data_IF_007322569003
#
_entry.id   IF_007322569003
#
_cell.length_a   1.000
_cell.length_b   1.000
_cell.length_c   1.000
_cell.angle_alpha   90.00
_cell.angle_beta   90.00
_cell.angle_gamma   90.00
#
_symmetry.space_group_name_H-M   'P 1'
#
loop_
_entity.id
_entity.type
_entity.pdbx_description
1 polymer ?
#
# COMPACT_ATOMS: atom_id res chain seq x y z
N UNK A 1 31.90 4.30 49.94
CA UNK A 1 32.74 5.12 49.30
C UNK A 1 31.81 5.05 48.16
N UNK A 2 31.22 6.23 47.86
CA UNK A 2 30.69 6.84 46.34
C UNK A 2 31.74 7.32 45.59
N UNK A 3 32.21 7.26 44.27
CA UNK A 3 32.64 7.87 43.42
C UNK A 3 32.01 8.92 42.90
N UNK A 4 32.23 10.05 42.24
CA UNK A 4 31.82 11.04 41.64
C UNK A 4 31.28 10.51 40.25
N UNK A 5 30.16 11.90 39.63
CA UNK A 5 29.84 11.67 38.63
C UNK A 5 30.85 12.29 37.40
N UNK A 6 31.13 11.66 36.23
CA UNK A 6 32.03 12.29 35.30
C UNK A 6 31.87 13.65 34.82
N UNK A 7 32.22 14.56 34.85
CA UNK A 7 32.02 15.77 34.01
C UNK A 7 31.67 15.68 32.60
N UNK A 8 30.40 16.70 32.05
CA UNK A 8 30.58 16.38 30.87
C UNK A 8 31.73 17.20 30.44
N UNK A 9 32.15 16.66 28.51
CA UNK A 9 32.91 16.77 27.72
C UNK A 9 32.86 18.24 26.98
N UNK A 10 33.60 18.91 27.63
CA UNK A 10 33.55 20.17 26.41
C UNK A 10 33.78 20.36 25.00
N UNK A 11 33.24 20.34 24.03
CA UNK A 11 33.02 20.39 22.74
C UNK A 11 33.65 21.48 22.10
N UNK A 12 34.61 21.19 21.52
CA UNK A 12 35.36 22.14 20.75
C UNK A 12 34.37 23.40 19.90
N UNK A 13 33.90 24.27 20.24
CA UNK A 13 33.35 25.36 19.24
C UNK A 13 34.21 26.07 17.78
N UNK A 14 33.90 24.87 16.94
CA UNK A 14 34.57 25.04 15.38
C UNK A 14 33.11 26.16 14.58
N UNK A 15 34.26 27.57 14.76
CA UNK A 15 33.02 28.82 13.92
C UNK A 15 32.78 27.74 12.59
N UNK A 16 31.59 28.15 11.83
CA UNK A 16 31.29 27.76 10.79
C UNK A 16 31.28 29.13 9.77
N UNK A 17 32.58 29.57 9.21
CA UNK A 17 32.16 31.21 9.07
C UNK A 17 32.78 30.67 7.09
N UNK A 18 33.42 29.54 6.91
CA UNK A 18 33.70 29.15 5.69
C UNK A 18 32.82 29.23 4.73
N UNK A 19 31.36 28.19 4.93
CA UNK A 19 30.43 27.93 4.05
C UNK A 19 29.81 28.43 3.34
N UNK A 20 29.70 29.33 3.72
CA UNK A 20 28.64 30.27 2.95
C UNK A 20 28.81 30.47 1.67
N UNK A 21 29.97 31.03 1.47
CA UNK A 21 30.63 31.28 0.20
C UNK A 21 30.71 30.90 -0.88
N UNK A 22 30.48 28.89 -0.68
CA UNK A 22 30.92 28.19 -1.69
C UNK A 22 29.41 27.86 -2.48
N UNK A 23 27.59 28.00 -1.35
CA UNK A 23 26.39 27.63 -1.61
C UNK A 23 26.27 28.61 -3.19
N UNK A 24 26.46 29.57 -4.03
CA UNK A 24 25.73 30.32 -4.81
C UNK A 24 26.46 29.52 -6.62
N UNK A 25 28.07 29.00 -6.28
CA UNK A 25 29.01 28.42 -7.39
C UNK A 25 28.55 27.43 -7.14
N UNK A 26 27.95 26.48 -6.31
CA UNK A 26 27.61 24.99 -6.47
C UNK A 26 26.23 24.97 -7.25
N UNK A 27 25.21 26.03 -6.73
CA UNK A 27 24.22 26.34 -7.40
C UNK A 27 23.82 26.65 -8.84
N UNK A 28 25.10 27.37 -9.50
CA UNK A 28 25.07 27.51 -10.76
C UNK A 28 25.56 26.82 -11.51
N UNK A 29 26.37 25.56 -10.43
CA UNK A 29 27.09 24.55 -11.81
C UNK A 29 26.12 23.58 -12.11
N UNK A 30 24.98 23.25 -10.72
CA UNK A 30 23.97 22.45 -10.89
C UNK A 30 23.07 22.87 -11.90
N UNK A 31 22.28 24.50 -12.12
CA UNK A 31 21.18 24.37 -13.04
C UNK A 31 22.29 24.67 -14.02
N UNK A 32 23.92 25.16 -14.57
CA UNK A 32 24.35 24.83 -15.98
C UNK A 32 24.50 23.33 -16.38
N UNK A 33 24.51 22.53 -15.14
CA UNK A 33 24.74 20.93 -15.85
C UNK A 33 23.01 21.04 -16.43
N UNK A 34 22.38 20.96 -15.54
CA UNK A 34 20.42 20.89 -15.83
C UNK A 34 20.39 21.45 -17.11
N UNK A 35 20.73 22.86 -17.51
CA UNK A 35 20.43 23.68 -18.71
C UNK A 35 20.77 22.36 -20.31
N UNK A 36 21.78 22.20 -20.10
CA UNK A 36 23.42 20.79 -20.70
C UNK A 36 22.70 20.24 -20.72
N UNK A 37 21.72 19.08 -20.11
CA UNK A 37 20.93 17.95 -19.78
C UNK A 37 19.64 17.74 -20.87
N UNK A 38 19.21 19.47 -20.16
CA UNK A 38 17.51 19.53 -21.56
C UNK A 38 18.36 19.69 -22.69
N UNK A 39 19.32 20.38 -23.18
CA UNK A 39 19.65 20.69 -24.31
C UNK A 39 20.33 19.97 -25.36
N UNK A 40 20.74 18.75 -24.94
CA UNK A 40 21.51 17.94 -25.56
C UNK A 40 20.63 16.96 -25.92
N UNK A 41 18.84 17.03 -25.43
CA UNK A 41 17.68 15.87 -25.68
C UNK A 41 17.99 14.81 -25.02
N UNK A 42 18.60 14.77 -24.44
CA UNK A 42 18.62 13.10 -23.62
C UNK A 42 17.94 12.73 -22.29
N UNK A 43 16.78 14.09 -22.18
CA UNK A 43 15.28 13.50 -21.71
C UNK A 43 14.86 12.66 -22.88
N UNK A 44 14.50 11.29 -22.46
CA UNK A 44 13.80 11.01 -23.56
C UNK A 44 12.11 11.09 -23.25
N UNK A 45 11.77 11.39 -24.66
CA UNK A 45 10.12 11.35 -24.68
C UNK A 45 9.76 10.26 -24.60
N UNK A 46 9.70 9.05 -23.67
CA UNK A 46 10.13 7.42 -23.75
C UNK A 46 8.54 7.16 -22.51
N UNK A 47 7.36 7.04 -23.01
CA UNK A 47 6.70 6.01 -22.41
C UNK A 47 5.99 6.54 -21.20
N UNK A 48 4.51 7.62 -22.47
CA UNK A 48 3.57 7.57 -21.04
C UNK A 48 3.27 6.18 -20.93
N UNK A 49 2.25 5.99 -19.50
CA UNK A 49 2.33 4.88 -19.30
C UNK A 49 1.16 4.16 -20.01
N UNK A 50 1.66 3.21 -20.42
CA UNK A 50 0.77 2.48 -20.79
C UNK A 50 -0.51 1.98 -20.29
N UNK A 51 -1.51 2.65 -19.55
CA UNK A 51 -3.14 2.00 -19.66
C UNK A 51 -3.35 0.48 -20.06
N UNK A 52 -2.76 -0.35 -19.64
CA UNK A 52 -3.01 -1.78 -19.76
C UNK A 52 -4.33 -1.96 -19.35
N UNK A 53 -5.30 -1.43 -20.32
CA UNK A 53 -6.94 -2.08 -20.02
C UNK A 53 -6.63 -3.32 -19.96
N UNK A 54 -7.30 -3.33 -18.47
CA UNK A 54 -7.59 -4.88 -17.98
C UNK A 54 -9.06 -5.62 -18.90
N UNK A 55 -8.56 -6.40 -19.95
CA UNK A 55 -9.83 -6.81 -20.80
C UNK A 55 -10.60 -7.81 -20.09
N UNK A 56 -12.41 -7.24 -19.33
CA UNK A 56 -13.04 -8.36 -18.87
C UNK A 56 -12.42 -9.64 -19.17
N UNK A 57 -11.92 -10.44 -18.44
CA UNK A 57 -12.09 -12.07 -19.43
C UNK A 57 -13.19 -12.21 -19.14
N UNK A 58 -14.16 -13.03 -19.98
CA UNK A 58 -15.18 -13.64 -20.65
C UNK A 58 -15.78 -14.37 -19.54
N UNK A 59 -16.84 -14.55 -18.70
CA UNK A 59 -17.39 -15.83 -17.41
C UNK A 59 -17.23 -16.98 -17.94
N UNK A 60 -17.20 -17.18 -19.09
CA UNK A 60 -17.36 -18.90 -19.54
C UNK A 60 -16.26 -19.43 -19.86
N UNK A 61 -14.75 -19.25 -20.14
CA UNK A 61 -13.92 -19.86 -20.08
C UNK A 61 -13.05 -20.26 -19.25
N UNK A 62 -13.58 -19.01 -17.81
CA UNK A 62 -13.01 -19.37 -16.21
C UNK A 62 -13.87 -20.93 -15.95
N UNK A 63 -14.51 -21.51 -16.46
CA UNK A 63 -14.80 -22.66 -15.40
C UNK A 63 -14.74 -23.88 -15.67
N UNK A 64 -13.56 -24.15 -16.51
CA UNK A 64 -12.91 -25.38 -16.66
C UNK A 64 -11.71 -25.82 -16.44
N UNK A 65 -10.99 -24.73 -16.33
CA UNK A 65 -9.29 -24.58 -15.50
C UNK A 65 -9.33 -24.36 -14.69
N UNK A 66 -10.60 -23.82 -13.68
CA UNK A 66 -10.22 -23.35 -11.67
C UNK A 66 -9.78 -24.47 -11.47
N UNK A 67 -9.98 -26.21 -12.04
CA UNK A 67 -9.85 -27.31 -11.07
C UNK A 67 -8.50 -27.88 -10.55
N UNK A 68 -7.91 -27.45 -11.86
CA UNK A 68 -6.12 -27.34 -11.93
C UNK A 68 -5.27 -27.52 -10.42
N UNK A 69 -5.70 -26.15 -9.87
CA UNK A 69 -5.02 -26.13 -8.78
C UNK A 69 -5.11 -27.03 -7.58
N UNK A 70 -4.35 -27.96 -7.31
CA UNK A 70 -4.49 -28.75 -6.01
C UNK A 70 -4.79 -28.34 -4.96
N UNK A 71 -4.85 -26.63 -4.78
CA UNK A 71 -5.24 -26.15 -3.96
C UNK A 71 -6.14 -25.81 -3.76
N UNK A 72 -7.66 -25.65 -4.51
CA UNK A 72 -8.58 -25.12 -4.57
C UNK A 72 -9.70 -25.80 -3.92
N UNK A 73 -10.57 -24.98 -3.15
CA UNK A 73 -11.34 -25.74 -2.38
C UNK A 73 -12.78 -26.32 -3.12
N UNK A 74 -12.53 -27.68 -2.43
CA UNK A 74 -13.54 -28.37 -2.94
C UNK A 74 -14.96 -28.48 -2.74
N UNK A 75 -15.27 -26.53 -2.47
CA UNK A 75 -16.65 -26.26 -2.35
C UNK A 75 -16.93 -24.86 -2.46
N UNK A 76 -17.94 -24.46 -3.40
CA UNK A 76 -17.98 -23.08 -4.02
C UNK A 76 -17.90 -22.22 -2.94
N UNK A 77 -17.02 -20.93 -2.49
CA UNK A 77 -17.63 -19.87 -1.24
C UNK A 77 -18.44 -19.30 -1.27
N UNK A 78 -19.29 -18.67 -0.65
CA UNK A 78 -20.20 -17.69 -0.73
C UNK A 78 -19.89 -16.44 -0.35
N UNK A 79 -20.82 -15.66 -0.31
CA UNK A 79 -21.05 -14.03 -0.08
C UNK A 79 -19.67 -13.91 -0.09
N UNK A 80 -19.14 -13.00 1.38
CA UNK A 80 -17.50 -12.18 1.20
C UNK A 80 -16.19 -13.31 0.73
N UNK A 81 -16.18 -14.19 1.12
CA UNK A 81 -15.45 -15.26 0.33
C UNK A 81 -15.49 -15.33 -0.84
N UNK A 82 -16.67 -15.97 -1.54
CA UNK A 82 -16.91 -15.69 -3.13
C UNK A 82 -16.20 -14.57 -3.82
N UNK A 83 -16.51 -13.41 -2.89
CA UNK A 83 -15.81 -12.16 -4.01
C UNK A 83 -14.82 -11.82 -3.99
N UNK A 84 -13.76 -12.17 -2.56
CA UNK A 84 -12.62 -12.25 -2.62
C UNK A 84 -11.83 -13.68 -3.17
N UNK A 85 -12.53 -14.34 -3.56
CA UNK A 85 -12.09 -15.86 -4.52
C UNK A 85 -12.25 -15.54 -5.74
N UNK A 86 -13.18 -14.63 -6.51
CA UNK A 86 -13.20 -13.81 -7.77
C UNK A 86 -12.62 -13.20 -8.15
N UNK A 87 -12.04 -11.97 -6.92
CA UNK A 87 -11.14 -11.13 -7.36
C UNK A 87 -9.75 -11.78 -6.97
N UNK A 88 -9.05 -12.57 -6.43
CA UNK A 88 -7.92 -13.27 -5.89
C UNK A 88 -7.29 -14.62 -6.78
N UNK A 89 -8.32 -15.14 -6.93
CA UNK A 89 -8.17 -16.42 -7.61
C UNK A 89 -7.52 -17.09 -5.67
N UNK A 90 -7.68 -18.40 -6.30
CA UNK A 90 -6.89 -19.64 -5.27
C UNK A 90 -5.70 -20.24 -5.98
N UNK A 91 -4.99 -19.50 -6.51
CA UNK A 91 -3.81 -20.16 -7.09
C UNK A 91 -2.36 -20.10 -5.85
N UNK A 92 -2.14 -19.36 -5.29
CA UNK A 92 -1.45 -19.22 -4.36
C UNK A 92 -1.80 -20.20 -2.89
N UNK A 93 -0.89 -20.92 -2.43
CA UNK A 93 -1.24 -21.90 -1.05
C UNK A 93 -2.02 -20.95 0.01
N UNK A 94 -1.18 -19.58 0.03
CA UNK A 94 -1.77 -18.91 1.50
C UNK A 94 -3.06 -18.29 1.29
N UNK A 95 -3.29 -17.98 0.09
CA UNK A 95 -4.78 -17.33 0.03
C UNK A 95 -6.10 -17.56 0.01
N UNK A 96 -6.35 -19.14 0.34
CA UNK A 96 -7.53 -19.30 0.54
C UNK A 96 -7.46 -19.33 2.48
N UNK A 97 -6.56 -19.82 2.95
CA UNK A 97 -6.18 -18.78 4.89
C UNK A 97 -6.35 -17.61 4.52
N UNK A 98 -5.81 -16.76 4.05
CA UNK A 98 -6.29 -15.51 4.33
C UNK A 98 -7.84 -14.87 3.67
N UNK A 99 -8.11 -15.54 2.69
CA UNK A 99 -10.24 -15.47 2.59
C UNK A 99 -10.16 -15.94 3.66
N UNK A 100 -9.98 -16.97 4.42
CA UNK A 100 -10.99 -17.34 5.59
C UNK A 100 -10.83 -16.32 6.67
N UNK A 101 -9.54 -16.06 7.11
CA UNK A 101 -9.39 -15.09 7.82
C UNK A 101 -10.40 -13.57 7.67
N UNK A 102 -10.38 -13.14 6.30
CA UNK A 102 -11.35 -11.56 6.32
C UNK A 102 -13.14 -12.10 6.41
N UNK A 103 -13.40 -13.49 5.97
CA UNK A 103 -14.69 -13.20 6.04
C UNK A 103 -14.86 -14.10 7.57
N UNK A 104 -14.14 -14.13 8.56
CA UNK A 104 -14.45 -14.14 9.62
C UNK A 104 -14.06 -13.24 10.95
N UNK A 105 -13.74 -11.91 10.32
CA UNK A 105 -13.74 -11.00 10.84
C UNK A 105 -14.28 -10.56 12.16
N UNK A 106 -15.61 -11.11 11.84
CA UNK A 106 -16.98 -10.18 12.97
C UNK A 106 -16.61 -11.36 14.28
N UNK A 107 -16.50 -13.04 13.80
CA UNK A 107 -16.07 -13.34 14.89
C UNK A 107 -14.49 -13.03 15.69
N UNK A 108 -13.93 -12.52 14.90
CA UNK A 108 -11.90 -12.83 15.28
C UNK A 108 -11.86 -11.64 15.47
N UNK A 109 -12.90 -10.27 15.12
CA UNK A 109 -12.49 -9.11 15.78
C UNK A 109 -13.65 -8.61 16.06
N UNK A 110 -13.97 -8.90 17.47
CA UNK A 110 -15.46 -8.10 17.94
C UNK A 110 -15.34 -6.66 18.39
N UNK A 111 -14.16 -6.29 18.52
CA UNK A 111 -13.77 -4.89 18.81
C UNK A 111 -13.87 -4.04 17.45
N UNK A 112 -14.14 -4.48 16.44
CA UNK A 112 -13.74 -3.96 15.15
C UNK A 112 -15.28 -3.36 14.98
N UNK A 113 -14.92 -1.75 14.32
CA UNK A 113 -16.65 -1.24 13.87
C UNK A 113 -16.92 -1.98 12.69
N UNK A 114 -18.34 -2.13 11.95
CA UNK A 114 -18.96 -2.12 11.10
C UNK A 114 -18.37 -1.53 9.47
N UNK A 115 -18.02 -0.26 10.05
CA UNK A 115 -17.56 0.58 8.71
C UNK A 115 -15.90 0.79 8.93
N UNK A 116 -15.44 -0.02 9.51
CA UNK A 116 -13.85 -0.21 9.65
C UNK A 116 -13.60 -2.06 8.45
N UNK A 117 -14.63 -2.79 8.93
CA UNK A 117 -14.57 -3.82 8.51
C UNK A 117 -14.62 -4.05 7.18
N UNK A 118 -16.10 -3.04 6.68
CA UNK A 118 -16.12 -2.66 5.36
C UNK A 118 -15.14 -1.87 5.00
N UNK A 119 -14.38 -1.10 5.44
CA UNK A 119 -13.09 -0.63 4.17
C UNK A 119 -11.96 -1.97 4.20
N UNK A 120 -11.61 -2.36 5.29
CA UNK A 120 -10.99 -3.34 5.15
C UNK A 120 -10.94 -4.39 3.71
N UNK A 121 -12.43 -5.12 3.85
CA UNK A 121 -12.97 -5.48 2.67
C UNK A 121 -12.92 -4.90 1.39
N UNK A 122 -13.03 -3.82 1.95
CA UNK A 122 -13.18 -2.59 -0.20
C UNK A 122 -11.70 -3.16 0.03
N UNK A 123 -10.06 -2.30 0.75
CA UNK A 123 -9.06 -2.52 0.20
C UNK A 123 -8.40 -4.18 0.41
N UNK A 124 -9.01 -5.12 1.15
CA UNK A 124 -8.42 -6.60 1.12
C UNK A 124 -8.50 -7.14 -0.74
N UNK A 125 -9.44 -6.73 -1.41
CA UNK A 125 -10.10 -7.14 -2.76
C UNK A 125 -9.23 -6.99 -3.47
N UNK A 126 -8.10 -5.83 -3.47
CA UNK A 126 -7.46 -5.30 -4.19
C UNK A 126 -5.53 -5.27 -3.71
N UNK A 127 -5.71 -6.79 -2.44
CA UNK A 127 -4.39 -6.87 -2.18
C UNK A 127 -4.48 -8.50 -1.68
N UNK A 128 -4.45 -9.09 -2.50
CA UNK A 128 -4.64 -10.82 -2.43
C UNK A 128 -3.75 -11.17 -1.85
N UNK A 129 -4.23 -11.68 -0.61
CA UNK A 129 -2.89 -12.64 0.14
C UNK A 129 -2.01 -11.47 1.21
N UNK A 130 -2.25 -10.29 0.59
CA UNK A 130 -1.09 -9.43 2.04
C UNK A 130 -1.60 -9.56 3.18
N UNK A 131 -0.72 -9.73 3.98
CA UNK A 131 -0.76 -9.73 5.35
C UNK A 131 -0.94 -8.57 6.11
N UNK A 132 -0.59 -7.12 4.86
CA UNK A 132 -0.20 -5.65 5.62
C UNK A 132 -1.46 -5.13 4.42
N UNK A 133 -2.77 -5.04 4.64
CA UNK A 133 -3.32 -4.18 3.38
C UNK A 133 -3.47 -3.17 3.82
N UNK A 134 -2.96 -2.15 2.79
CA UNK A 134 -2.99 -0.47 2.70
C UNK A 134 -4.26 0.13 2.68
N UNK A 135 -4.22 1.33 3.42
CA UNK A 135 -5.38 2.24 3.36
C UNK A 135 -5.02 2.50 1.97
N UNK A 136 -5.76 2.80 0.78
CA UNK A 136 -5.28 3.09 -0.61
C UNK A 136 -6.50 4.58 -1.10
N UNK A 137 -7.02 4.89 -0.15
CA UNK A 137 -7.75 6.17 -0.32
C UNK A 137 -6.52 7.25 0.14
N UNK A 138 -5.70 7.33 1.35
CA UNK A 138 -5.03 8.14 1.34
C UNK A 138 -3.13 7.92 0.79
N UNK A 139 -2.61 8.61 0.68
CA UNK A 139 -0.94 8.66 0.33
C UNK A 139 -0.32 8.28 1.47
N UNK A 140 -0.71 8.00 2.91
CA UNK A 140 -0.10 7.88 4.04
C UNK A 140 0.04 6.19 4.45
N UNK A 141 0.86 5.80 5.14
CA UNK A 141 1.77 4.39 5.39
C UNK A 141 0.80 4.05 6.52
N UNK A 142 -0.60 3.75 6.26
CA UNK A 142 -2.05 3.63 7.03
C UNK A 142 -2.70 2.37 6.41
N UNK A 143 -3.18 1.46 7.48
CA UNK A 143 -3.98 0.56 7.07
C UNK A 143 -4.46 -0.27 8.31
N UNK A 144 -4.47 -2.12 7.75
CA UNK A 144 -4.18 -3.13 8.89
C UNK A 144 -3.61 -3.92 8.33
N UNK A 145 -3.39 -4.64 9.59
CA UNK A 145 -1.81 -5.79 9.86
C UNK A 145 -2.66 -6.97 10.22
N UNK A 146 -2.59 -8.79 9.68
CA UNK A 146 -2.88 -9.19 10.40
C UNK A 146 -2.37 -9.52 11.35
N UNK A 147 -2.65 -9.74 13.07
CA UNK A 147 -2.46 -10.01 13.92
C UNK A 147 -2.82 -11.19 14.58
N UNK A 148 -2.04 -12.09 14.91
CA UNK A 148 -2.67 -13.33 15.10
C UNK A 148 -3.88 -14.39 14.14
N UNK A 149 -5.17 -13.55 14.42
CA UNK A 149 -5.94 -13.85 13.85
C UNK A 149 -7.22 -12.16 13.36
N UNK A 150 -6.89 -11.44 13.88
CA UNK A 150 -7.69 -10.11 13.71
C UNK A 150 -6.63 -9.24 12.65
N UNK A 151 -7.20 -8.69 11.93
CA UNK A 151 -6.83 -7.36 11.55
C UNK A 151 -6.94 -6.16 12.19
N UNK A 152 -5.50 -5.70 12.33
CA UNK A 152 -5.38 -4.19 13.71
C UNK A 152 -5.46 -3.50 12.82
N UNK A 153 -5.80 -2.13 13.06
CA UNK A 153 -5.81 -0.49 12.39
C UNK A 153 -3.93 -0.60 12.64
N UNK A 154 -3.29 0.61 11.64
CA UNK A 154 -1.68 0.76 11.66
C UNK A 154 -1.94 2.47 11.36
N UNK A 155 -0.82 3.18 12.09
CA UNK A 155 -0.70 4.77 11.74
C UNK A 155 0.85 4.65 11.60
N UNK A 156 1.51 4.42 10.70
CA UNK A 156 3.36 4.98 10.57
C UNK A 156 3.76 6.26 11.20
N UNK A 157 2.28 7.89 11.45
CA UNK A 157 2.54 8.23 11.55
C UNK A 157 3.09 8.14 13.24
N UNK A 158 1.96 7.21 14.08
CA UNK A 158 2.34 7.18 15.51
C UNK A 158 3.65 6.58 15.78
N UNK A 159 4.40 5.75 14.41
CA UNK A 159 5.56 5.21 14.99
C UNK A 159 5.90 3.99 13.87
N UNK A 160 7.22 3.82 13.82
CA UNK A 160 7.33 2.41 12.96
C UNK A 160 6.91 1.67 12.57
N UNK A 161 5.83 0.67 11.68
CA UNK A 161 5.10 -0.47 12.02
C UNK A 161 5.72 -1.74 10.88
N UNK A 162 5.32 -2.98 11.35
CA UNK A 162 6.37 -3.82 10.56
C UNK A 162 5.49 -3.75 9.37
N UNK A 163 5.05 -3.38 8.89
CA UNK A 163 4.22 -3.25 7.86
C UNK A 163 4.97 -2.44 6.53
N UNK A 164 5.56 -1.42 7.05
CA UNK A 164 6.52 -0.70 6.27
C UNK A 164 7.48 -0.84 5.53
N UNK A 165 8.16 -2.06 5.89
CA UNK A 165 9.10 -2.76 5.24
C UNK A 165 8.52 -3.19 3.89
N UNK A 166 7.54 -3.47 3.79
CA UNK A 166 6.64 -4.10 2.31
C UNK A 166 5.58 -2.43 1.95
N UNK A 167 5.96 -1.72 2.47
CA UNK A 167 5.53 -0.44 1.34
C UNK A 167 5.56 -0.46 -0.13
N UNK A 168 6.40 -1.08 -0.81
CA UNK A 168 6.73 -1.24 -2.05
C UNK A 168 5.72 -2.19 -2.29
N UNK A 169 5.27 -3.04 -2.06
CA UNK A 169 4.18 -4.28 -2.59
C UNK A 169 3.00 -3.20 -2.74
N UNK A 170 2.53 -2.08 -2.18
CA UNK A 170 1.17 -1.52 -2.02
C UNK A 170 0.49 -0.91 -3.21
N UNK A 171 -0.30 -1.33 -4.03
CA UNK A 171 -0.63 -1.28 -5.32
C UNK A 171 -1.12 0.32 -5.78
N UNK A 172 -0.69 0.77 -6.60
CA UNK A 172 -0.18 2.14 -7.16
C UNK A 172 -1.20 2.37 -7.51
N UNK A 173 -2.83 2.22 -6.92
CA UNK A 173 -3.91 2.69 -7.58
C UNK A 173 -3.50 3.96 -7.28
N UNK A 174 -3.93 5.02 -8.75
CA UNK A 174 -4.53 6.39 -9.15
C UNK A 174 -5.20 6.76 -7.79
N UNK A 175 -5.09 8.17 -7.17
CA UNK A 175 -5.43 8.43 -6.08
C UNK A 175 -6.91 9.15 -6.60
N UNK A 176 -6.94 9.34 -7.80
CA UNK A 176 -7.77 9.89 -8.98
C UNK A 176 -8.68 9.07 -8.88
N UNK A 177 -8.83 7.19 -9.08
CA UNK A 177 -9.50 7.20 -9.50
C UNK A 177 -10.36 6.72 -8.11
N UNK A 178 -10.20 6.66 -6.81
CA UNK A 178 -10.72 6.27 -5.57
C UNK A 178 -11.48 7.34 -5.16
N UNK A 179 -11.05 8.70 -5.65
CA UNK A 179 -12.06 10.06 -5.00
C UNK A 179 -12.89 9.82 -6.79
N UNK A 180 -13.01 9.29 -7.35
CA UNK A 180 -14.30 9.62 -8.72
C UNK A 180 -15.16 7.79 -8.16
N UNK A 181 -14.62 6.79 -7.61
CA UNK A 181 -15.13 6.08 -6.99
C UNK A 181 -16.60 6.95 -5.94
N UNK A 182 -15.84 7.17 -5.23
CA UNK A 182 -16.69 8.01 -4.17
C UNK A 182 -17.51 9.03 -4.70
N UNK A 183 -17.16 9.83 -5.53
CA UNK A 183 -18.14 10.87 -6.30
C UNK A 183 -19.49 10.40 -7.13
N UNK A 184 -19.15 8.91 -8.08
CA UNK A 184 -20.02 8.33 -8.15
C UNK A 184 -21.13 7.96 -7.18
N UNK A 185 -20.76 7.12 -6.12
CA UNK A 185 -21.52 6.72 -5.24
C UNK A 185 -22.69 7.71 -4.70
N UNK A 186 -22.09 9.15 -4.39
CA UNK A 186 -23.47 9.50 -3.59
C UNK A 186 -23.88 10.31 -4.56
N UNK A 187 -24.03 10.66 -5.99
CA UNK A 187 -25.04 11.11 -6.98
C UNK A 187 -25.90 10.29 -6.87
N UNK A 188 -26.40 8.89 -6.09
CA UNK A 188 -27.65 7.87 -7.16
C UNK A 188 -28.31 8.06 -6.06
N UNK A 189 -28.51 8.98 -4.72
CA UNK A 189 -29.68 8.52 -3.49
C UNK A 189 -30.98 9.34 -3.40
N UNK A 190 -31.07 10.71 -4.98
CA UNK A 190 -32.10 11.21 -4.99
C UNK A 190 -33.02 10.70 -5.98
N UNK A 191 -33.61 10.07 -5.48
CA UNK A 191 -34.64 9.49 -6.22
C UNK A 191 -36.29 9.34 -5.26
#
# INVERSE_FOLDING_TARGET
MRTPPPRPFDHPSSSPRSIVALVPFALALLAAVFLLLKATGLTGTGGGPKREYYEPVPEEASGRLRRLSPHAPSTPRTGLSATLERACGETEPHVPAWIDHLSSLEENCPDMSEGERRELRRWAVRQCGAWCIWDLSTPEQVGWHLESRCFKRFDSREGPHVCDQWWFQRPKVELAEAHQEERRGRGRGGT
#
